data_IF_652700901153
#
_entry.id   IF_652700901153
#
_cell.length_a   1.000
_cell.length_b   1.000
_cell.length_c   1.000
_cell.angle_alpha   90.00
_cell.angle_beta   90.00
_cell.angle_gamma   90.00
#
_symmetry.space_group_name_H-M   'P 1'
#
loop_
_entity.id
_entity.type
_entity.pdbx_description
1 polymer ?
#
# COMPACT_ATOMS: atom_id res chain seq x y z
N UNK A 1 -12.45 -4.58 -24.30
CA UNK A 1 -12.81 -6.27 -24.08
C UNK A 1 -13.71 -6.49 -23.88
N UNK A 2 -14.75 -7.33 -24.22
CA UNK A 2 -16.46 -7.74 -23.21
C UNK A 2 -16.34 -7.74 -21.94
N UNK A 3 -15.17 -8.05 -21.59
CA UNK A 3 -15.22 -8.94 -20.14
C UNK A 3 -15.01 -7.30 -19.04
N UNK A 4 -14.48 -6.52 -19.63
CA UNK A 4 -14.53 -5.36 -19.22
C UNK A 4 -15.33 -4.68 -18.76
N UNK A 5 -16.46 -4.24 -19.73
CA UNK A 5 -18.05 -3.97 -19.80
C UNK A 5 -18.90 -4.93 -19.31
N UNK A 6 -18.48 -6.22 -18.57
CA UNK A 6 -19.38 -7.03 -17.82
C UNK A 6 -18.62 -6.76 -16.30
N UNK A 7 -17.76 -6.69 -16.40
CA UNK A 7 -16.81 -5.97 -14.67
C UNK A 7 -17.85 -5.08 -14.28
N UNK A 8 -17.88 -3.86 -15.47
CA UNK A 8 -18.90 -2.73 -15.39
C UNK A 8 -20.14 -2.69 -15.04
N UNK A 9 -20.84 -3.64 -15.77
CA UNK A 9 -22.61 -4.21 -15.52
C UNK A 9 -22.17 -4.85 -14.28
N UNK A 10 -21.56 -5.50 -14.10
CA UNK A 10 -21.59 -6.01 -12.10
C UNK A 10 -20.91 -5.28 -11.02
N UNK A 11 -20.58 -4.21 -11.59
CA UNK A 11 -20.27 -3.04 -10.33
C UNK A 11 -19.09 -3.72 -9.93
N UNK A 12 -18.45 -4.29 -10.31
CA UNK A 12 -17.28 -5.14 -10.17
C UNK A 12 -15.94 -3.91 -9.21
N UNK A 13 -15.85 -2.86 -10.50
CA UNK A 13 -15.09 -1.80 -9.26
C UNK A 13 -15.45 -1.26 -8.32
N UNK A 14 -16.63 -1.47 -7.97
CA UNK A 14 -17.39 -0.87 -6.59
C UNK A 14 -17.24 -1.91 -5.47
N UNK A 15 -17.00 -3.17 -5.72
CA UNK A 15 -16.37 -4.02 -4.77
C UNK A 15 -14.82 -3.98 -4.35
N UNK A 16 -14.50 -3.41 -5.53
CA UNK A 16 -12.88 -3.90 -5.61
C UNK A 16 -12.56 -2.24 -4.53
N UNK A 17 -13.06 -1.39 -4.39
CA UNK A 17 -13.28 -0.03 -3.66
C UNK A 17 -13.39 -0.41 -2.30
N UNK A 18 -14.57 -1.01 -2.44
CA UNK A 18 -14.99 -1.76 -0.79
C UNK A 18 -13.67 -2.49 -0.29
N UNK A 19 -13.36 -2.98 -0.94
CA UNK A 19 -12.24 -4.07 -0.70
C UNK A 19 -10.97 -3.65 0.00
N UNK A 20 -11.14 -2.30 -0.54
CA UNK A 20 -9.70 -1.34 -0.98
C UNK A 20 -9.62 -0.99 1.09
N UNK A 21 -10.59 -0.56 1.32
CA UNK A 21 -10.94 0.12 2.69
C UNK A 21 -10.33 -0.71 4.00
N UNK A 22 -10.14 -2.36 3.25
CA UNK A 22 -9.65 -3.04 4.51
C UNK A 22 -8.51 -3.37 4.41
N UNK A 23 -7.62 -2.86 3.23
CA UNK A 23 -6.08 -3.25 3.51
C UNK A 23 -5.13 -2.25 4.26
N UNK A 24 -4.25 -2.62 4.97
CA UNK A 24 -3.60 -2.33 5.95
C UNK A 24 -2.78 -0.65 5.55
N UNK A 25 -2.22 -1.44 4.17
CA UNK A 25 -1.07 -0.45 3.56
C UNK A 25 -1.27 -0.50 1.77
N UNK A 26 -1.20 1.06 1.99
CA UNK A 26 -1.46 1.68 0.36
C UNK A 26 -1.48 0.92 -0.58
N UNK A 27 -0.42 -0.05 -0.93
CA UNK A 27 -0.16 -0.79 -2.29
C UNK A 27 -1.03 -1.90 -1.75
N UNK A 28 -1.68 -2.40 -0.47
CA UNK A 28 -2.40 -3.12 -0.74
C UNK A 28 -4.08 -2.57 -0.70
N UNK A 29 -4.07 -1.90 -0.91
CA UNK A 29 -5.36 -1.03 -1.13
C UNK A 29 -5.12 -0.44 -2.88
N UNK A 30 -4.17 0.09 -3.56
CA UNK A 30 -4.19 0.33 -4.76
C UNK A 30 -4.09 -1.09 -5.35
N UNK A 31 -3.55 -1.92 -4.82
CA UNK A 31 -3.75 -3.75 -5.43
C UNK A 31 -5.22 -4.01 -5.59
N UNK A 32 -5.93 -4.13 -4.54
CA UNK A 32 -7.24 -4.12 -4.30
C UNK A 32 -8.81 -3.70 -5.23
N UNK A 33 -7.74 -1.96 -5.71
CA UNK A 33 -9.08 -1.50 -6.67
C UNK A 33 -8.45 -1.91 -7.69
N UNK A 34 -7.30 -2.50 -8.08
CA UNK A 34 -7.11 -3.11 -9.38
C UNK A 34 -7.42 -4.54 -9.81
N UNK A 35 -7.58 -5.32 -9.04
CA UNK A 35 -8.16 -6.92 -8.79
C UNK A 35 -8.86 -6.88 -10.13
N UNK A 36 -8.04 -7.66 -10.73
CA UNK A 36 -8.67 -8.61 -11.90
C UNK A 36 -8.50 -9.81 -11.69
N UNK A 37 -10.25 -10.61 -12.25
CA UNK A 37 -9.84 -12.27 -12.15
C UNK A 37 -8.93 -13.18 -12.76
N UNK A 38 -8.23 -14.22 -12.06
CA UNK A 38 -7.37 -14.40 -12.84
C UNK A 38 -7.71 -15.77 -13.58
N UNK A 39 -6.89 -15.81 -14.34
CA UNK A 39 -7.78 -16.81 -16.08
C UNK A 39 -7.44 -18.62 -15.40
N UNK A 40 -7.21 -18.78 -14.24
CA UNK A 40 -6.77 -19.95 -13.90
C UNK A 40 -7.47 -20.74 -12.77
N UNK A 41 -8.15 -21.74 -12.24
CA UNK A 41 -8.33 -22.02 -11.22
C UNK A 41 -7.34 -22.68 -10.19
N UNK A 42 -6.35 -22.57 -10.88
CA UNK A 42 -5.17 -23.32 -9.56
C UNK A 42 -5.25 -21.81 -8.98
N UNK A 43 -4.63 -20.50 -9.53
CA UNK A 43 -4.58 -19.54 -9.31
C UNK A 43 -5.22 -18.90 -8.12
N UNK A 44 -6.72 -19.47 -8.24
CA UNK A 44 -8.24 -18.84 -7.42
C UNK A 44 -8.00 -20.00 -6.26
N UNK A 45 -7.96 -21.22 -6.37
CA UNK A 45 -7.49 -22.18 -5.40
C UNK A 45 -6.37 -21.63 -4.17
N UNK A 46 -5.13 -21.32 -5.00
CA UNK A 46 -4.21 -20.31 -4.23
C UNK A 46 -4.84 -19.43 -3.05
N UNK A 47 -4.49 -18.57 -4.32
CA UNK A 47 -5.97 -17.17 -3.40
C UNK A 47 -6.85 -17.23 -2.46
N UNK A 48 -7.62 -18.15 -2.82
CA UNK A 48 -8.49 -18.93 -1.76
C UNK A 48 -7.50 -19.58 -0.78
N UNK A 49 -7.02 -20.23 -0.65
CA UNK A 49 -6.06 -21.03 0.61
C UNK A 49 -5.47 -19.85 1.39
N UNK A 50 -4.64 -18.55 0.58
CA UNK A 50 -4.52 -17.62 1.33
C UNK A 50 -5.21 -16.64 2.92
N UNK A 51 -6.56 -16.66 1.54
CA UNK A 51 -7.48 -15.96 2.26
C UNK A 51 -8.12 -16.36 3.37
N UNK A 52 -8.25 -18.23 3.45
CA UNK A 52 -8.71 -19.06 4.17
C UNK A 52 -7.74 -19.41 5.32
N UNK A 53 -6.11 -19.42 5.19
CA UNK A 53 -4.96 -19.06 6.56
C UNK A 53 -5.19 -17.75 7.23
N UNK A 54 -5.77 -16.69 6.46
CA UNK A 54 -5.42 -15.32 7.17
C UNK A 54 -6.61 -15.52 7.85
N UNK A 55 -7.72 -15.36 7.33
CA UNK A 55 -8.96 -15.65 7.96
C UNK A 55 -8.93 -16.15 9.32
N UNK A 56 -8.36 -17.86 9.47
CA UNK A 56 -8.17 -18.28 10.43
C UNK A 56 -6.85 -17.59 11.62
N UNK A 57 -6.00 -17.09 11.06
CA UNK A 57 -5.17 -16.23 11.70
C UNK A 57 -6.06 -14.98 12.81
N UNK A 58 -6.85 -13.97 11.73
CA UNK A 58 -7.68 -13.02 12.30
C UNK A 58 -8.35 -13.59 13.57
N UNK A 59 -9.15 -14.35 13.58
CA UNK A 59 -9.73 -15.13 14.58
C UNK A 59 -9.30 -15.93 15.61
N UNK A 60 -8.08 -15.90 15.43
CA UNK A 60 -7.04 -16.17 16.65
C UNK A 60 -7.01 -14.96 17.83
N UNK A 61 -7.03 -15.46 18.98
CA UNK A 61 -7.00 -14.41 20.39
C UNK A 61 -5.62 -14.43 20.79
N UNK A 62 -4.73 -15.02 20.35
CA UNK A 62 -3.29 -15.00 20.68
C UNK A 62 -2.70 -14.27 19.41
N UNK A 63 -2.86 -14.51 18.51
CA UNK A 63 -2.07 -13.61 17.27
C UNK A 63 -2.19 -11.87 16.94
N UNK A 64 -1.63 -11.19 17.10
CA UNK A 64 -2.15 -10.27 16.86
C UNK A 64 -1.04 -10.03 15.33
N UNK A 65 -2.00 -9.94 14.02
CA UNK A 65 -1.30 -9.89 12.80
C UNK A 65 -1.82 -7.68 12.61
N UNK A 66 -0.88 -7.64 12.29
CA UNK A 66 -0.81 -6.01 12.10
C UNK A 66 0.36 -5.75 11.20
N UNK A 67 0.27 -5.09 9.91
CA UNK A 67 0.99 -4.45 9.46
C UNK A 67 1.66 -2.85 9.15
N UNK A 68 1.50 -2.82 11.04
CA UNK A 68 2.27 -1.62 11.67
C UNK A 68 4.00 -1.48 11.23
N UNK A 69 3.91 -0.14 10.89
CA UNK A 69 5.24 0.42 10.32
C UNK A 69 6.02 -0.29 8.79
N UNK A 70 5.12 -0.81 8.11
CA UNK A 70 5.06 -1.08 6.76
C UNK A 70 4.71 -0.06 5.94
N UNK A 71 5.30 0.76 5.37
CA UNK A 71 5.42 1.27 4.54
C UNK A 71 5.45 1.26 3.10
N UNK A 72 4.97 2.77 1.83
CA UNK A 72 5.34 2.35 0.65
C UNK A 72 6.83 3.03 0.44
N UNK A 73 7.36 2.02 0.35
CA UNK A 73 9.21 2.33 -0.62
C UNK A 73 9.46 2.09 -1.63
N UNK A 74 8.66 2.07 -2.48
CA UNK A 74 8.48 1.62 -4.09
C UNK A 74 9.60 2.69 -4.57
N UNK A 75 9.28 3.96 -4.52
CA UNK A 75 9.92 5.03 -5.00
C UNK A 75 11.31 5.32 -4.60
N UNK A 76 11.52 4.97 -3.30
CA UNK A 76 12.75 5.23 -2.95
C UNK A 76 13.62 4.46 -3.25
N UNK A 77 13.15 2.78 -3.19
CA UNK A 77 14.17 1.64 -4.00
C UNK A 77 14.61 2.41 -5.51
N UNK A 78 13.42 2.35 -6.41
CA UNK A 78 14.07 3.21 -7.74
C UNK A 78 14.65 4.02 -7.88
N UNK A 79 14.65 5.42 -6.64
CA UNK A 79 15.80 6.29 -6.95
C UNK A 79 16.89 5.92 -6.73
N UNK A 80 16.62 5.03 -5.80
CA UNK A 80 18.43 4.29 -5.04
C UNK A 80 18.72 3.38 -6.48
N UNK A 81 18.20 2.74 -6.95
CA UNK A 81 18.38 1.74 -8.25
C UNK A 81 19.12 2.72 -9.40
N UNK A 82 18.96 3.82 -9.45
CA UNK A 82 19.24 4.99 -10.72
C UNK A 82 20.70 5.24 -9.61
N UNK A 83 20.90 5.42 -8.28
CA UNK A 83 22.09 6.37 -7.92
C UNK A 83 21.82 6.98 -7.26
N UNK A 84 20.45 7.05 -6.96
CA UNK A 84 19.82 9.06 -6.36
C UNK A 84 20.15 8.57 -4.92
N UNK A 85 20.12 9.68 -4.09
CA UNK A 85 20.47 9.63 -2.53
C UNK A 85 19.04 9.79 -1.96
N UNK A 86 18.73 8.87 -1.00
CA UNK A 86 17.56 8.42 -0.35
C UNK A 86 17.44 9.69 1.17
N UNK A 87 16.16 10.41 1.82
CA UNK A 87 16.54 10.98 2.88
C UNK A 87 16.32 10.02 3.96
N UNK A 88 16.58 10.59 5.14
CA UNK A 88 16.44 10.15 6.34
C UNK A 88 15.58 9.23 6.74
N UNK A 89 14.35 9.95 6.28
CA UNK A 89 12.87 9.23 6.19
C UNK A 89 12.52 8.73 5.77
N UNK A 90 13.45 8.59 4.45
CA UNK A 90 12.92 6.48 3.26
C UNK A 90 13.36 5.88 3.93
N UNK A 91 14.87 5.81 4.77
CA UNK A 91 15.78 5.48 5.10
C UNK A 91 15.32 4.70 6.34
N UNK A 92 14.30 5.29 7.27
CA UNK A 92 14.14 4.46 8.74
C UNK A 92 12.76 3.99 7.96
N UNK A 93 11.65 4.85 6.89
CA UNK A 93 10.56 3.69 6.46
C UNK A 93 11.19 2.53 6.27
N UNK A 94 11.92 2.33 4.99
CA UNK A 94 12.76 1.05 5.23
C UNK A 94 13.28 -0.38 6.16
N UNK A 95 13.92 0.85 7.30
CA UNK A 95 14.08 -0.29 8.37
C UNK A 95 12.53 -0.66 8.68
N UNK A 96 11.68 0.25 8.92
CA UNK A 96 10.65 -0.26 9.74
C UNK A 96 9.80 -1.35 8.73
N UNK A 97 9.77 -1.69 7.74
CA UNK A 97 9.32 -2.15 7.32
C UNK A 97 9.91 -3.04 6.87
N UNK A 98 11.12 -3.50 6.92
CA UNK A 98 11.77 -4.59 7.29
C UNK A 98 11.83 -5.21 8.95
N UNK A 99 11.13 -4.50 9.55
CA UNK A 99 10.89 -4.83 10.66
C UNK A 99 9.50 -5.04 11.02
N UNK A 100 8.49 -4.70 9.79
CA UNK A 100 7.58 -4.97 10.23
C UNK A 100 7.20 -6.54 9.60
N UNK A 101 8.25 -6.54 7.97
CA UNK A 101 8.04 -7.93 7.50
C UNK A 101 8.49 -9.01 8.22
N UNK A 102 9.85 -8.59 8.75
CA UNK A 102 10.11 -9.95 9.80
C UNK A 102 9.26 -10.31 11.14
N UNK A 103 8.25 -9.27 11.39
CA UNK A 103 7.56 -9.63 12.57
C UNK A 103 6.21 -10.29 11.80
N UNK A 104 5.94 -9.84 10.46
CA UNK A 104 4.75 -11.47 9.70
C UNK A 104 5.47 -12.47 9.45
N UNK A 105 6.38 -12.44 9.00
CA UNK A 105 7.32 -13.72 9.05
C UNK A 105 7.45 -14.63 10.05
N UNK A 106 7.87 -14.27 11.31
CA UNK A 106 7.92 -14.88 12.78
C UNK A 106 6.42 -15.36 13.22
N UNK A 107 5.53 -14.43 12.57
CA UNK A 107 3.99 -14.95 13.45
C UNK A 107 3.39 -15.89 12.45
N UNK A 108 3.77 -16.42 10.88
CA UNK A 108 3.76 -17.69 9.82
C UNK A 108 4.14 -18.36 10.43
N UNK A 109 5.88 -17.98 10.89
CA UNK A 109 6.69 -19.66 11.02
C UNK A 109 6.40 -19.90 12.53
N UNK A 110 5.31 -19.65 13.36
CA UNK A 110 5.13 -19.87 14.57
C UNK A 110 4.08 -20.74 14.65
N UNK A 111 3.15 -20.91 13.65
CA UNK A 111 2.08 -21.34 13.05
C UNK A 111 1.98 -22.80 12.41
N UNK A 112 1.53 -23.71 12.74
CA UNK A 112 1.64 -24.94 12.29
C UNK A 112 0.93 -25.16 10.82
N UNK A 113 -0.33 -24.15 10.86
CA UNK A 113 -1.32 -24.84 9.88
C UNK A 113 -1.23 -23.85 8.63
N UNK A 114 -0.28 -22.78 8.11
CA UNK A 114 -0.48 -22.14 7.28
C UNK A 114 0.92 -22.25 6.52
N UNK A 115 0.45 -23.27 5.59
CA UNK A 115 1.51 -23.85 4.44
C UNK A 115 1.31 -22.69 3.09
N UNK A 116 0.84 -22.20 2.54
CA UNK A 116 0.72 -21.53 1.13
C UNK A 116 1.56 -19.92 1.96
N UNK A 117 0.83 -19.65 3.36
CA UNK A 117 1.66 -18.46 3.62
C UNK A 117 3.20 -18.55 4.54
N UNK A 118 3.57 -19.89 4.25
CA UNK A 118 4.93 -20.29 4.58
C UNK A 118 5.60 -20.43 3.12
N UNK A 119 5.38 -20.88 2.88
CA UNK A 119 5.18 -21.04 1.19
C UNK A 119 6.02 -19.41 0.62
N UNK A 120 5.22 -18.66 0.71
CA UNK A 120 5.12 -17.30 0.06
C UNK A 120 6.34 -16.79 1.22
N UNK A 121 6.43 -16.94 2.47
CA UNK A 121 7.29 -16.09 3.06
C UNK A 121 8.88 -16.79 2.93
N UNK A 122 9.33 -18.02 2.69
CA UNK A 122 10.40 -18.80 2.43
C UNK A 122 11.39 -18.22 2.29
N UNK A 123 11.25 -17.58 0.75
CA UNK A 123 12.86 -16.89 0.02
C UNK A 123 12.91 -15.25 0.58
N UNK A 124 12.11 -14.80 1.59
CA UNK A 124 11.96 -14.01 2.12
C UNK A 124 13.64 -13.30 3.31
N UNK A 125 14.32 -12.48 2.20
CA UNK A 125 15.40 -11.82 3.54
C UNK A 125 15.03 -10.97 4.70
N UNK A 126 15.40 -10.81 5.37
CA UNK A 126 15.08 -10.07 6.65
C UNK A 126 15.85 -8.87 7.21
N UNK A 127 17.55 -8.85 6.71
CA UNK A 127 18.90 -8.15 6.73
C UNK A 127 18.64 -7.28 8.07
N UNK A 128 18.67 -7.94 9.02
CA UNK A 128 18.65 -7.06 10.65
C UNK A 128 19.30 -6.29 10.90
N UNK A 129 21.11 -6.53 10.30
CA UNK A 129 22.36 -5.61 10.18
C UNK A 129 21.98 -4.33 9.59
N UNK A 130 21.11 -4.44 8.33
CA UNK A 130 20.57 -2.75 7.49
C UNK A 130 20.09 -2.25 8.70
N UNK A 131 18.65 -2.99 9.27
CA UNK A 131 18.20 -2.24 9.97
C UNK A 131 18.65 -1.29 11.54
N UNK A 132 19.52 -2.27 12.05
CA UNK A 132 20.51 -1.76 12.57
C UNK A 132 21.30 -0.33 12.63
N UNK A 133 22.05 -0.66 11.59
CA UNK A 133 22.94 0.38 10.96
C UNK A 133 21.92 1.50 10.57
N UNK A 134 20.31 1.58 10.50
CA UNK A 134 19.70 2.90 9.72
C UNK A 134 19.26 3.06 11.15
N UNK A 135 19.02 2.57 12.22
CA UNK A 135 18.60 3.08 13.55
C UNK A 135 19.93 3.71 14.38
N UNK A 136 20.84 3.12 14.06
CA UNK A 136 22.24 3.85 14.44
C UNK A 136 22.04 5.22 14.03
N UNK A 137 22.61 5.48 12.53
CA UNK A 137 23.16 6.44 12.02
C UNK A 137 21.46 7.47 11.64
N UNK A 138 20.41 7.50 12.12
CA UNK A 138 18.79 8.00 12.00
C UNK A 138 18.24 8.04 13.03
N UNK A 139 17.89 9.34 13.47
CA UNK A 139 17.15 9.49 14.70
C UNK A 139 16.13 9.23 14.77
N UNK A 140 15.09 9.04 15.82
CA UNK A 140 13.67 9.26 15.48
C UNK A 140 12.80 10.32 14.53
N UNK A 141 13.54 11.58 14.29
CA UNK A 141 12.96 12.30 13.65
C UNK A 141 13.46 12.76 11.56
N UNK A 142 14.38 11.55 11.66
CA UNK A 142 14.50 11.40 9.99
C UNK A 142 16.07 12.26 10.37
N UNK A 143 16.81 12.58 10.89
CA UNK A 143 18.35 13.04 11.25
C UNK A 143 18.93 12.15 11.69
N UNK A 144 19.99 12.78 10.48
CA UNK A 144 21.62 11.75 11.33
C UNK A 144 21.77 11.83 12.93
N UNK A 145 22.21 11.03 13.46
CA UNK A 145 22.34 11.11 14.45
C UNK A 145 23.94 11.31 15.04
N UNK A 146 24.38 11.93 16.07
CA UNK A 146 26.13 12.04 16.15
C UNK A 146 26.65 11.16 16.44
N UNK A 147 26.04 10.24 16.32
CA UNK A 147 26.33 8.73 16.75
C UNK A 147 26.87 8.02 15.60
N UNK A 148 26.16 8.43 14.32
CA UNK A 148 26.40 8.14 13.62
C UNK A 148 28.06 7.97 12.67
N UNK A 149 28.37 9.26 12.87
CA UNK A 149 30.00 9.09 13.21
C UNK A 149 31.18 9.90 13.75
N UNK A 150 32.17 9.35 14.21
CA UNK A 150 32.80 10.25 15.30
C UNK A 150 33.41 11.71 14.67
N UNK A 151 33.30 11.45 13.22
CA UNK A 151 33.73 13.20 12.70
C UNK A 151 32.39 13.93 12.80
N UNK A 152 31.25 13.14 12.50
CA UNK A 152 29.97 14.02 12.88
C UNK A 152 30.07 14.74 14.16
N UNK A 153 30.37 13.80 15.13
CA UNK A 153 29.57 13.90 16.79
C UNK A 153 30.73 14.93 16.77
N UNK A 154 32.52 14.73 16.10
CA UNK A 154 33.26 15.79 16.55
C UNK A 154 32.65 17.55 16.47
N UNK A 155 32.36 17.37 15.18
CA UNK A 155 32.02 18.29 14.51
C UNK A 155 30.72 19.16 15.63
N UNK A 156 29.43 18.32 15.58
CA UNK A 156 28.21 18.96 16.79
C UNK A 156 29.16 19.31 17.64
N UNK A 157 30.10 18.74 18.41
CA UNK A 157 30.49 19.26 19.87
C UNK A 157 31.29 20.35 19.90
N UNK A 158 32.19 20.34 18.49
CA UNK A 158 32.81 21.62 18.59
C UNK A 158 31.90 23.10 18.25
N UNK A 159 30.50 22.87 17.24
CA UNK A 159 29.39 23.85 17.00
C UNK A 159 29.34 24.13 18.67
N UNK A 160 28.63 23.05 19.31
CA UNK A 160 27.97 23.64 20.43
C UNK A 160 28.81 24.50 21.39
N UNK A 161 30.46 23.61 21.70
CA UNK A 161 31.58 24.60 22.13
C UNK A 161 31.63 26.14 21.72
N UNK A 162 31.26 26.41 20.80
CA UNK A 162 31.63 27.87 19.61
C UNK A 162 30.38 28.56 19.99
N UNK A 163 29.22 27.78 19.63
CA UNK A 163 28.02 28.03 20.15
C UNK A 163 28.00 28.89 21.43
N UNK A 164 28.60 28.48 22.96
CA UNK A 164 28.53 28.65 24.09
C UNK A 164 29.82 29.76 24.33
N UNK A 165 30.79 29.64 24.10
CA UNK A 165 31.62 30.91 23.79
C UNK A 165 30.88 31.69 22.81
N UNK A 166 30.28 31.60 22.40
CA UNK A 166 29.76 33.39 21.24
C UNK A 166 28.87 33.40 22.60
N UNK A 167 28.29 33.05 23.08
CA UNK A 167 27.06 33.40 23.85
C UNK A 167 27.46 33.83 25.14
N UNK A 168 28.62 33.13 25.81
CA UNK A 168 29.22 34.31 27.05
C UNK A 168 29.81 35.51 26.52
N UNK A 169 30.37 35.59 25.47
CA UNK A 169 30.92 36.49 25.36
C UNK A 169 29.85 37.86 24.94
N UNK A 170 28.82 37.64 24.60
CA UNK A 170 27.71 38.47 23.84
C UNK A 170 27.23 38.56 24.87
N UNK A 171 26.88 37.94 26.17
CA UNK A 171 26.63 37.91 27.54
C UNK A 171 27.44 38.76 28.40
N UNK A 172 28.53 38.97 28.22
CA UNK A 172 29.64 39.93 28.96
C UNK A 172 29.35 41.24 27.84
N UNK A 173 29.51 41.39 26.74
CA UNK A 173 28.72 42.64 26.39
C UNK A 173 27.69 43.19 26.81
N UNK A 174 26.85 42.51 26.41
CA UNK A 174 25.54 43.32 27.19
C UNK A 174 25.35 43.33 28.53
N UNK A 175 25.89 42.99 29.60
CA UNK A 175 26.44 43.28 30.61
C UNK A 175 27.51 44.75 31.05
N UNK A 176 28.13 44.62 30.26
CA UNK A 176 29.51 45.84 30.23
C UNK A 176 28.68 47.00 29.55
N UNK A 177 27.80 46.77 28.69
CA UNK A 177 27.35 48.14 27.30
C UNK A 177 25.82 47.97 27.40
N UNK A 178 25.40 48.15 28.47
CA UNK A 178 23.59 47.70 28.12
C UNK A 178 22.91 49.39 28.17
N UNK A 179 23.82 50.13 28.16
CA UNK A 179 23.17 51.28 27.91
C UNK A 179 23.10 51.59 26.60
N UNK A 180 23.65 51.07 25.73
CA UNK A 180 23.79 51.23 24.06
C UNK A 180 22.94 50.08 23.90
N UNK A 181 22.55 48.91 24.39
CA UNK A 181 21.79 47.72 23.28
C UNK A 181 19.72 48.29 24.05
N UNK A 182 19.31 47.94 22.86
CA UNK A 182 17.92 48.36 22.67
C UNK A 182 17.14 47.15 23.81
N UNK A 183 17.58 45.71 23.51
CA UNK A 183 16.81 44.42 24.07
C UNK A 183 17.86 43.69 24.43
N UNK A 184 18.02 43.39 25.47
CA UNK A 184 19.39 42.44 26.12
C UNK A 184 19.29 40.42 25.89
N UNK A 185 19.12 40.70 24.88
CA UNK A 185 18.13 39.43 24.12
C UNK A 185 19.39 38.92 22.96
N UNK A 186 20.42 38.06 22.81
CA UNK A 186 20.92 37.90 21.56
C UNK A 186 20.08 37.07 20.59
N UNK A 187 19.97 37.95 19.63
CA UNK A 187 19.36 37.61 18.61
C UNK A 187 19.70 36.73 17.46
N UNK A 188 19.04 36.22 16.47
CA UNK A 188 20.04 35.68 15.07
C UNK A 188 19.56 36.53 13.86
N UNK A 189 20.43 36.34 13.06
CA UNK A 189 20.15 37.04 12.04
C UNK A 189 20.81 36.54 10.61
N UNK A 190 20.24 35.18 9.75
CA UNK A 190 20.46 34.63 9.28
C UNK A 190 21.19 33.57 10.29
N UNK A 191 22.76 33.17 9.93
CA UNK A 191 23.69 32.26 10.66
C UNK A 191 24.44 32.92 11.23
N UNK A 192 24.24 34.07 11.88
CA UNK A 192 25.32 35.29 12.86
C UNK A 192 24.40 35.57 13.88
N UNK A 193 24.86 35.44 15.12
CA UNK A 193 24.66 36.37 15.96
C UNK A 193 24.62 37.55 16.51
N UNK A 194 23.73 37.88 16.89
CA UNK A 194 23.82 39.86 16.96
C UNK A 194 23.00 40.23 18.00
N UNK A 195 23.54 41.53 17.95
CA UNK A 195 23.22 42.50 19.31
C UNK A 195 22.17 43.10 18.85
N UNK A 196 20.64 43.70 19.33
CA UNK A 196 19.93 44.73 19.35
C UNK A 196 20.34 46.57 19.69
N UNK A 197 21.36 46.79 18.79
CA UNK A 197 22.08 48.58 19.52
C UNK A 197 20.92 49.41 19.16
N UNK A 198 21.30 50.20 19.59
CA UNK A 198 20.40 51.91 19.29
C UNK A 198 21.65 52.68 18.26
N UNK A 199 20.70 52.95 17.20
CA UNK A 199 21.54 53.45 15.90
C UNK A 199 22.21 54.41 16.64
N UNK A 200 22.30 55.33 17.91
CA UNK A 200 23.10 56.28 18.25
C UNK A 200 24.10 56.45 19.14
N UNK A 201 24.12 54.82 19.24
CA UNK A 201 25.39 54.36 20.50
C UNK A 201 25.81 53.23 19.29
N UNK A 202 25.71 52.98 18.34
CA UNK A 202 26.28 52.31 17.21
C UNK A 202 28.10 52.09 17.69
N UNK A 203 28.67 53.52 17.69
CA UNK A 203 30.22 53.25 17.72
C UNK A 203 30.45 52.66 19.50
N UNK A 204 29.72 52.44 20.58
CA UNK A 204 30.10 51.45 21.47
C UNK A 204 30.54 50.39 21.13
N UNK A 205 29.51 49.71 20.44
CA UNK A 205 29.71 48.15 20.23
C UNK A 205 30.03 48.39 18.61
N UNK A 206 31.76 47.85 18.47
CA UNK A 206 31.84 47.89 17.31
C UNK A 206 31.80 46.68 16.34
N UNK A 207 31.51 46.64 15.43
CA UNK A 207 31.15 45.52 14.66
C UNK A 207 30.52 45.63 13.00
N UNK A 208 30.46 44.70 12.46
CA UNK A 208 29.82 44.46 11.33
C UNK A 208 27.97 44.58 11.40
N UNK A 209 27.42 45.44 10.55
CA UNK A 209 25.55 45.86 10.79
C UNK A 209 25.27 44.73 10.12
N UNK A 210 24.61 43.90 9.97
CA UNK A 210 23.87 42.53 9.23
C UNK A 210 22.74 43.01 8.77
N UNK A 211 21.57 43.87 9.61
CA UNK A 211 20.44 44.09 9.47
C UNK A 211 20.20 45.51 9.97
N UNK A 212 18.82 46.47 9.91
CA UNK A 212 18.18 47.30 10.48
C UNK A 212 16.45 47.23 10.33
N UNK A 213 16.48 47.64 11.39
CA UNK A 213 14.73 47.83 11.63
C UNK A 213 14.11 49.40 10.88
N UNK A 214 12.63 48.69 10.54
CA UNK A 214 11.94 49.52 9.73
C UNK A 214 12.25 51.08 9.60
N UNK A 215 11.98 51.05 11.08
CA UNK A 215 12.04 52.66 11.48
C UNK A 215 13.98 53.17 11.70
N UNK A 216 14.86 52.37 11.28
CA UNK A 216 16.08 53.03 11.36
C UNK A 216 16.64 53.11 12.84
N UNK A 217 15.85 53.14 14.47
CA UNK A 217 16.13 53.18 15.28
C UNK A 217 17.31 52.47 15.64
N UNK A 218 16.84 50.77 15.29
CA UNK A 218 17.69 49.41 15.56
C UNK A 218 18.91 48.99 14.96
N UNK A 219 20.14 48.83 14.65
CA UNK A 219 21.23 47.97 14.45
C UNK A 219 21.32 47.28 14.97
N UNK A 220 21.43 45.71 14.02
CA UNK A 220 21.30 44.52 14.07
C UNK A 220 23.22 44.40 14.23
N UNK A 221 24.03 44.01 14.92
CA UNK A 221 25.54 43.88 14.91
C UNK A 221 25.92 43.17 15.59
N UNK A 222 27.00 42.40 14.48
CA UNK A 222 27.97 41.28 14.88
C UNK A 222 29.25 41.76 15.47
N UNK A 223 29.10 41.81 17.14
CA UNK A 223 30.54 42.66 17.24
C UNK A 223 31.65 41.86 16.85
N UNK A 224 32.91 42.56 16.53
CA UNK A 224 34.29 42.02 16.03
C UNK A 224 34.86 40.83 16.89
N UNK A 225 34.42 41.09 18.13
CA UNK A 225 35.12 39.97 18.87
C UNK A 225 34.06 38.41 18.81
N UNK A 226 33.42 38.35 17.90
CA UNK A 226 32.71 37.15 17.48
C UNK A 226 32.43 37.02 16.01
N UNK A 227 33.56 37.91 15.19
CA UNK A 227 33.33 37.53 14.08
C UNK A 227 33.97 36.13 13.53
N UNK A 228 35.26 35.74 14.25
CA UNK A 228 35.96 35.03 13.50
C UNK A 228 35.51 33.45 14.10
N UNK A 229 34.84 33.63 14.92
CA UNK A 229 34.19 32.42 15.68
C UNK A 229 32.82 32.45 14.80
N UNK A 230 32.14 32.88 14.28
CA UNK A 230 30.59 33.03 13.15
C UNK A 230 31.67 32.44 12.06
N UNK A 231 32.76 33.30 11.57
CA UNK A 231 32.64 32.35 10.26
C UNK A 231 33.49 31.02 11.10
N UNK A 232 34.23 30.72 11.80
CA UNK A 232 34.37 29.04 12.64
C UNK A 232 33.03 28.17 12.32
N UNK A 233 32.19 29.07 13.31
CA UNK A 233 30.81 28.34 12.81
C UNK A 233 30.18 28.11 11.44
N UNK A 234 30.74 28.74 10.61
CA UNK A 234 29.84 28.52 9.41
C UNK A 234 31.11 27.90 8.75
N UNK A 235 31.96 27.46 8.73
CA UNK A 235 32.45 26.38 8.26
C UNK A 235 32.25 25.00 8.89
N UNK A 236 32.35 24.68 9.92
CA UNK A 236 31.87 23.69 10.56
C UNK A 236 30.27 23.25 10.76
N UNK A 237 29.13 24.17 10.23
CA UNK A 237 27.75 23.80 9.93
C UNK A 237 28.11 23.24 8.65
N UNK A 238 29.41 24.01 7.02
CA UNK A 238 29.27 23.25 6.33
C UNK A 238 29.97 21.70 6.00
N UNK A 239 30.66 21.42 6.67
CA UNK A 239 31.21 20.78 7.10
C UNK A 239 30.28 19.36 7.66
N UNK A 240 29.46 19.51 8.72
CA UNK A 240 28.22 19.43 8.44
C UNK A 240 27.41 18.88 7.74
N UNK A 241 27.18 19.52 7.30
CA UNK A 241 26.21 19.28 5.80
C UNK A 241 27.02 18.12 4.79
N UNK A 242 28.17 18.31 4.81
CA UNK A 242 29.21 17.40 3.45
C UNK A 242 29.33 15.85 4.60
N UNK A 243 29.41 15.70 5.60
CA UNK A 243 29.43 14.08 6.86
C UNK A 243 28.14 13.83 6.63
N UNK A 244 26.82 14.57 6.72
CA UNK A 244 25.40 14.02 6.99
C UNK A 244 25.55 13.36 5.27
N UNK A 245 25.39 13.74 4.53
CA UNK A 245 25.47 13.96 2.89
C UNK A 245 25.78 12.42 2.41
N UNK A 246 27.05 12.90 2.92
CA UNK A 246 28.20 11.42 3.11
C UNK A 246 27.70 10.03 3.39
N UNK A 247 27.08 10.56 4.93
CA UNK A 247 26.52 9.49 5.50
C UNK A 247 25.45 8.60 5.24
N UNK A 248 24.12 9.61 4.31
CA UNK A 248 22.96 8.93 3.48
C UNK A 248 23.58 8.59 2.43
N UNK A 249 24.34 8.98 1.79
CA UNK A 249 24.96 8.10 0.63
C UNK A 249 25.12 6.99 0.58
N UNK A 250 26.09 6.81 1.88
CA UNK A 250 26.87 4.89 2.20
C UNK A 250 25.52 4.54 2.50
N UNK A 251 24.84 5.09 3.04
CA UNK A 251 23.69 4.30 3.70
C UNK A 251 22.18 3.84 1.87
N UNK A 252 22.19 4.83 1.29
CA UNK A 252 22.07 4.46 0.14
C UNK A 252 22.75 3.68 -1.26
N UNK A 253 23.67 3.38 -1.07
CA UNK A 253 24.38 2.92 -1.66
C UNK A 253 24.59 0.99 -0.80
N UNK A 254 24.12 0.83 0.18
CA UNK A 254 23.57 -0.23 0.99
C UNK A 254 22.77 -1.07 0.64
N UNK A 255 21.62 0.52 0.81
CA UNK A 255 20.23 -0.43 0.33
C UNK A 255 20.10 -0.41 -1.31
N UNK A 256 20.92 0.00 -2.03
CA UNK A 256 20.80 -0.06 -3.38
C UNK A 256 21.13 -1.52 -3.66
N UNK A 257 22.27 -2.20 -3.53
CA UNK A 257 22.90 -3.77 -3.39
C UNK A 257 21.97 -4.68 -2.97
N UNK A 258 20.81 -4.30 -2.48
CA UNK A 258 19.19 -4.95 -1.59
C UNK A 258 18.44 -5.04 -2.62
N UNK A 259 18.75 -4.04 -3.77
CA UNK A 259 17.36 -3.82 -4.52
C UNK A 259 16.48 -4.70 -4.78
N UNK A 260 16.79 -5.96 -5.43
CA UNK A 260 15.81 -7.05 -5.62
C UNK A 260 15.22 -7.73 -4.21
N UNK A 261 16.02 -7.83 -3.39
CA UNK A 261 15.19 -8.36 -2.13
C UNK A 261 14.59 -7.76 -1.85
N UNK A 262 14.70 -6.29 -1.64
CA UNK A 262 13.40 -5.37 -0.77
C UNK A 262 12.60 -4.94 -2.26
N UNK A 263 12.57 -5.48 -3.51
CA UNK A 263 11.42 -5.27 -4.06
C UNK A 263 10.55 -6.21 -4.20
N UNK A 264 11.38 -7.86 -4.05
CA UNK A 264 10.47 -8.91 -3.78
C UNK A 264 9.62 -8.91 -2.84
N UNK A 265 10.43 -8.79 -1.41
CA UNK A 265 9.60 -8.19 -0.17
C UNK A 265 8.41 -7.18 -0.06
N UNK A 266 8.42 -5.88 -0.39
CA UNK A 266 7.39 -5.46 -0.73
C UNK A 266 6.06 -5.70 -2.03
N UNK A 267 6.56 -6.45 -3.01
CA UNK A 267 5.74 -7.75 -3.72
C UNK A 267 4.90 -8.52 -2.89
N UNK A 268 5.74 -9.20 -1.63
CA UNK A 268 5.12 -10.36 -0.55
C UNK A 268 4.55 -9.42 0.50
N UNK A 269 4.62 -8.50 0.91
CA UNK A 269 4.03 -7.74 1.70
C UNK A 269 2.47 -7.12 1.08
N UNK A 270 2.57 -6.76 0.33
CA UNK A 270 1.46 -5.98 -0.86
C UNK A 270 0.40 -7.76 -1.08
N UNK A 271 1.00 -8.69 -1.66
CA UNK A 271 0.26 -9.84 -1.56
C UNK A 271 -0.83 -10.40 -0.12
N UNK A 272 0.13 -10.62 0.61
CA UNK A 272 -0.16 -10.66 2.23
C UNK A 272 -1.11 -9.43 2.47
N UNK A 273 -0.85 -8.85 2.19
CA UNK A 273 -1.94 -7.48 2.98
C UNK A 273 -3.48 -7.28 2.23
N UNK A 274 -3.26 -8.04 0.70
CA UNK A 274 -4.55 -7.98 -0.11
C UNK A 274 -5.29 -9.37 0.38
N UNK A 275 -5.07 -10.11 1.06
CA UNK A 275 -5.26 -11.13 1.50
C UNK A 275 -5.56 -11.32 2.66
N UNK A 276 -5.28 -10.27 3.44
CA UNK A 276 -5.87 -9.68 4.96
C UNK A 276 -6.82 -8.91 4.67
N UNK A 277 -7.03 -8.31 3.61
CA UNK A 277 -8.34 -7.34 3.05
C UNK A 277 -9.04 -8.44 2.54
N UNK A 278 -8.96 -9.17 1.79
CA UNK A 278 -9.90 -10.40 1.54
C UNK A 278 -10.70 -11.05 2.59
N UNK A 279 -9.83 -11.45 3.55
CA UNK A 279 -10.21 -12.19 4.67
C UNK A 279 -11.11 -11.26 5.88
N UNK A 280 -10.67 -9.90 5.89
CA UNK A 280 -11.32 -9.40 6.81
C UNK A 280 -12.68 -8.76 5.88
N UNK A 281 -12.44 -8.48 4.44
CA UNK A 281 -13.90 -8.21 3.91
C UNK A 281 -14.80 -9.57 4.09
N UNK A 282 -14.47 -10.68 4.35
CA UNK A 282 -14.99 -11.70 3.61
C UNK A 282 -15.59 -11.74 5.61
N UNK A 283 -14.85 -11.84 6.46
CA UNK A 283 -15.74 -11.43 7.93
C UNK A 283 -16.90 -10.53 8.44
N UNK A 284 -16.32 -9.15 7.22
CA UNK A 284 -17.33 -8.42 7.68
C UNK A 284 -18.58 -8.73 6.97
N UNK A 285 -18.48 -9.15 5.71
CA UNK A 285 -19.47 -9.81 4.77
C UNK A 285 -20.62 -10.95 5.29
N UNK A 286 -20.04 -11.73 6.44
CA UNK A 286 -20.08 -13.09 6.99
C UNK A 286 -20.38 -14.01 5.85
N UNK A 287 -18.86 -13.85 5.37
CA UNK A 287 -19.04 -14.64 4.11
C UNK A 287 -18.39 -15.71 4.09
N UNK A 288 -19.11 -17.05 3.46
CA UNK A 288 -17.98 -18.21 4.04
C UNK A 288 -17.71 -19.44 2.49
N UNK A 289 -16.74 -20.01 2.84
CA UNK A 289 -15.51 -20.66 1.41
C UNK A 289 -16.51 -21.33 0.90
N UNK A 290 -16.21 -20.53 -0.65
CA UNK A 290 -16.25 -21.13 -1.78
C UNK A 290 -15.98 -22.25 -2.14
N UNK A 291 -16.37 -23.39 -2.41
CA UNK A 291 -16.15 -25.04 -3.17
C UNK A 291 -16.44 -24.98 -4.11
N UNK A 292 -15.09 -24.67 -5.46
CA UNK A 292 -14.96 -25.08 -6.79
C UNK A 292 -15.84 -26.83 -6.70
N UNK A 293 -16.80 -26.87 -7.34
CA UNK A 293 -17.26 -27.82 -7.82
C UNK A 293 -17.49 -28.32 -9.34
N UNK A 294 -17.26 -29.68 -10.33
CA UNK A 294 -16.94 -30.03 -11.22
C UNK A 294 -18.56 -30.02 -11.80
N UNK A 295 -18.86 -29.23 -12.54
CA UNK A 295 -20.29 -29.23 -12.84
C UNK A 295 -20.89 -30.22 -14.37
N UNK A 296 -19.72 -31.02 -14.53
CA UNK A 296 -19.96 -31.62 -15.70
C UNK A 296 -19.69 -32.94 -15.16
N UNK A 297 -19.41 -33.21 -14.47
CA UNK A 297 -19.32 -34.41 -13.17
C UNK A 297 -20.36 -34.77 -12.62
N UNK A 298 -21.57 -34.12 -12.58
CA UNK A 298 -23.09 -34.09 -12.30
C UNK A 298 -22.96 -33.26 -10.41
N UNK A 299 -22.05 -32.43 -10.01
CA UNK A 299 -22.01 -31.31 -9.03
C UNK A 299 -23.49 -30.64 -9.40
N UNK A 300 -24.23 -30.60 -8.22
CA UNK A 300 -25.13 -29.54 -8.52
C UNK A 300 -24.53 -27.70 -7.94
N UNK A 301 -25.15 -26.49 -8.29
CA UNK A 301 -24.97 -25.26 -7.82
C UNK A 301 -25.56 -25.19 -6.12
N UNK A 302 -24.88 -24.75 -5.26
CA UNK A 302 -26.01 -24.73 -4.30
C UNK A 302 -25.16 -23.36 -3.51
N UNK A 303 -26.19 -22.09 -3.85
CA UNK A 303 -26.08 -21.25 -2.69
C UNK A 303 -27.39 -20.63 -2.51
N UNK A 304 -27.00 -20.93 -1.07
CA UNK A 304 -28.31 -20.90 0.27
C UNK A 304 -28.40 -19.39 0.65
N UNK A 305 -29.04 -18.78 1.19
CA UNK A 305 -29.24 -17.55 2.08
C UNK A 305 -28.27 -16.45 1.41
N UNK A 306 -28.10 -16.57 0.22
CA UNK A 306 -27.40 -15.58 -0.87
C UNK A 306 -27.70 -14.03 -0.70
N UNK A 307 -26.90 -13.01 -0.47
CA UNK A 307 -26.97 -11.59 -0.22
C UNK A 307 -26.30 -10.86 -1.35
N UNK A 308 -26.31 -10.19 -1.84
CA UNK A 308 -25.88 -9.52 -2.57
C UNK A 308 -24.85 -8.53 -2.12
N UNK A 309 -23.70 -8.61 -2.52
CA UNK A 309 -22.44 -7.91 -1.26
C UNK A 309 -22.26 -6.59 -1.56
N UNK A 310 -22.85 -5.71 -2.53
CA UNK A 310 -22.69 -4.20 -2.60
C UNK A 310 -24.40 -3.86 -1.57
N UNK A 311 -25.39 -4.51 -1.77
CA UNK A 311 -26.60 -4.05 -0.97
C UNK A 311 -26.15 -4.36 0.40
N UNK A 312 -25.49 -5.33 1.16
CA UNK A 312 -24.87 -5.60 2.05
C UNK A 312 -23.93 -4.72 2.71
N UNK A 313 -23.41 -3.82 1.78
CA UNK A 313 -22.26 -2.50 2.16
C UNK A 313 -23.50 -1.67 2.50
N UNK A 314 -24.55 -1.43 1.13
CA UNK A 314 -25.25 0.09 1.80
C UNK A 314 -25.84 -0.06 3.09
N UNK A 315 -26.67 -0.94 3.07
CA UNK A 315 -27.64 -1.60 4.76
C UNK A 315 -26.21 -1.52 5.50
N UNK A 316 -25.38 -1.75 6.09
CA UNK A 316 -24.52 -1.49 6.86
C UNK A 316 -23.60 -0.20 7.45
N UNK A 317 -23.25 0.46 6.17
CA UNK A 317 -22.50 1.34 5.75
C UNK A 317 -22.99 2.88 5.50
N UNK A 318 -24.36 2.80 4.55
CA UNK A 318 -24.76 3.88 4.33
C UNK A 318 -26.47 3.98 4.74
N UNK A 319 -27.11 3.47 5.85
CA UNK A 319 -28.21 2.79 6.20
C UNK A 319 -29.29 2.12 5.53
N UNK A 320 -29.11 1.87 4.29
CA UNK A 320 -29.46 0.94 3.78
C UNK A 320 -30.90 0.22 3.97
N UNK A 321 -31.31 -0.61 3.39
CA UNK A 321 -32.73 -1.05 3.68
C UNK A 321 -31.76 -2.57 3.77
N UNK A 322 -32.70 -3.65 4.11
CA UNK A 322 -32.44 -4.89 4.90
C UNK A 322 -32.20 -5.56 3.79
N UNK A 323 -31.09 -6.39 3.56
CA UNK A 323 -30.95 -7.31 2.26
C UNK A 323 -31.98 -8.55 2.07
N UNK A 324 -33.24 -8.92 1.39
CA UNK A 324 -33.81 -10.33 1.60
C UNK A 324 -32.61 -11.30 0.26
N UNK A 325 -32.27 -12.35 1.30
CA UNK A 325 -31.58 -13.05 0.39
C UNK A 325 -32.19 -14.21 -0.11
N UNK A 326 -31.62 -14.44 -1.05
CA UNK A 326 -31.67 -15.65 -2.00
C UNK A 326 -31.41 -17.29 -1.97
N UNK A 327 -31.88 -18.17 -2.47
CA UNK A 327 -31.92 -19.57 -2.82
C UNK A 327 -30.94 -19.78 -4.42
N UNK A 328 -29.67 -20.27 -4.84
CA UNK A 328 -29.93 -20.27 -5.63
C UNK A 328 -29.52 -22.35 -5.85
N UNK A 329 -30.12 -23.01 -6.41
CA UNK A 329 -30.18 -24.37 -6.63
C UNK A 329 -30.19 -24.81 -8.20
N UNK A 330 -29.10 -25.22 -8.59
CA UNK A 330 -28.79 -25.23 -10.28
C UNK A 330 -28.70 -27.09 -10.34
N UNK A 331 -29.40 -27.80 -10.65
CA UNK A 331 -28.71 -29.06 -11.47
C UNK A 331 -28.54 -29.00 -12.04
N UNK A 332 -27.10 -29.84 -12.10
CA UNK A 332 -25.72 -30.22 -13.84
C UNK A 332 -26.74 -30.46 -14.54
N UNK A 333 -27.93 -30.98 -14.68
CA UNK A 333 -28.57 -31.25 -16.31
C UNK A 333 -29.43 -30.32 -16.98
N UNK A 334 -29.36 -28.86 -16.16
CA UNK A 334 -29.99 -27.42 -16.40
C UNK A 334 -28.77 -26.64 -16.74
N UNK A 335 -29.14 -26.38 -17.94
CA UNK A 335 -28.22 -25.72 -19.02
C UNK A 335 -28.50 -23.94 -18.82
N UNK A 336 -30.13 -23.70 -18.58
CA UNK A 336 -30.66 -22.71 -18.84
C UNK A 336 -31.73 -22.63 -17.82
N UNK A 337 -31.29 -21.39 -16.95
CA UNK A 337 -32.45 -20.90 -16.11
C UNK A 337 -33.15 -19.86 -16.04
N UNK A 338 -34.47 -19.62 -16.41
CA UNK A 338 -35.31 -18.89 -16.83
C UNK A 338 -35.95 -17.93 -15.09
N UNK A 339 -35.83 -16.90 -15.29
CA UNK A 339 -36.52 -16.60 -13.71
C UNK A 339 -37.05 -14.62 -14.48
N UNK A 340 -38.79 -15.58 -13.90
CA UNK A 340 -40.03 -14.56 -14.73
C UNK A 340 -39.94 -13.75 -12.99
N UNK A 341 -40.50 -12.70 -13.47
CA UNK A 341 -42.17 -11.93 -12.01
C UNK A 341 -41.83 -10.55 -12.75
N UNK A 342 -42.49 -9.72 -11.74
CA UNK A 342 -42.68 -8.11 -12.10
C UNK A 342 -41.17 -7.61 -12.29
N UNK A 343 -40.88 -6.35 -13.01
CA UNK A 343 -39.46 -6.12 -13.27
C UNK A 343 -38.97 -5.37 -11.11
N UNK A 344 -39.67 -4.42 -10.62
CA UNK A 344 -39.35 -4.11 -9.39
C UNK A 344 -39.32 -5.29 -8.47
N UNK A 345 -39.05 -7.00 -9.18
CA UNK A 345 -39.19 -8.38 -7.95
C UNK A 345 -37.50 -8.72 -8.12
N UNK A 346 -36.44 -7.62 -8.40
CA UNK A 346 -35.21 -8.11 -8.02
C UNK A 346 -34.88 -9.16 -9.30
N UNK A 347 -35.28 -9.43 -10.17
CA UNK A 347 -34.45 -10.06 -11.35
C UNK A 347 -33.05 -9.65 -11.76
N UNK A 348 -32.90 -8.24 -11.99
CA UNK A 348 -31.80 -7.80 -12.14
C UNK A 348 -30.53 -8.04 -11.25
N UNK A 349 -31.32 -7.89 -9.84
CA UNK A 349 -30.74 -7.54 -8.77
C UNK A 349 -29.88 -9.35 -8.22
N UNK A 350 -30.75 -10.26 -8.53
CA UNK A 350 -30.38 -11.92 -8.51
C UNK A 350 -28.74 -11.83 -9.74
N UNK A 351 -29.39 -11.58 -11.16
CA UNK A 351 -28.32 -12.04 -11.64
C UNK A 351 -27.06 -11.43 -11.20
N UNK A 352 -27.23 -9.86 -11.11
CA UNK A 352 -26.21 -9.04 -10.60
C UNK A 352 -25.26 -9.95 -9.42
N UNK A 353 -26.57 -10.03 -9.02
CA UNK A 353 -25.48 -10.89 -7.42
C UNK A 353 -24.46 -12.52 -8.08
N UNK A 354 -25.41 -13.53 -8.90
CA UNK A 354 -25.05 -14.63 -9.01
C UNK A 354 -23.59 -14.23 -9.66
N UNK A 355 -23.59 -12.95 -10.97
CA UNK A 355 -22.37 -12.84 -11.75
C UNK A 355 -21.12 -12.34 -10.73
N UNK A 356 -21.27 -11.42 -9.78
CA UNK A 356 -20.71 -11.23 -8.95
C UNK A 356 -19.95 -11.88 -7.77
N UNK A 357 -20.75 -12.99 -7.24
CA UNK A 357 -20.37 -13.80 -6.48
C UNK A 357 -19.07 -15.03 -7.27
N UNK A 358 -19.98 -14.92 -8.46
CA UNK A 358 -18.75 -15.90 -9.24
C UNK A 358 -17.61 -15.08 -9.53
N UNK A 359 -17.58 -13.83 -9.86
CA UNK A 359 -16.28 -13.47 -9.41
C UNK A 359 -15.76 -13.20 -8.38
N UNK A 360 -15.89 -12.86 -7.07
CA UNK A 360 -15.35 -13.33 -5.91
C UNK A 360 -15.28 -14.45 -5.88
N UNK A 361 -15.61 -15.62 -5.69
CA UNK A 361 -14.84 -16.95 -5.73
C UNK A 361 -13.60 -16.48 -6.77
N UNK A 362 -13.57 -16.59 -7.89
CA UNK A 362 -12.21 -16.18 -8.56
C UNK A 362 -11.10 -15.60 -7.94
N UNK A 363 -11.18 -14.63 -7.16
CA UNK A 363 -10.63 -13.91 -6.88
C UNK A 363 -10.07 -14.35 -5.44
N UNK A 364 -10.97 -15.39 -5.14
CA UNK A 364 -10.94 -16.45 -3.54
C UNK A 364 -10.95 -15.12 -2.30
N UNK A 365 -12.21 -14.83 -2.78
CA UNK A 365 -13.16 -13.84 -1.84
C UNK A 365 -14.00 -14.79 -1.21
N UNK A 366 -14.91 -14.58 0.31
CA UNK A 366 -15.58 -15.68 0.96
C UNK A 366 -17.12 -14.70 0.05
N UNK A 367 -17.99 -15.58 -0.12
CA UNK A 367 -19.59 -15.63 -0.36
C UNK A 367 -20.66 -15.12 0.63
N UNK A 368 -21.29 -14.27 0.40
CA UNK A 368 -22.42 -14.12 1.34
C UNK A 368 -23.46 -14.86 1.48
N UNK A 369 -22.99 -16.02 1.39
CA UNK A 369 -24.35 -17.48 1.61
C UNK A 369 -23.78 -18.44 2.95
N UNK A 370 -24.89 -18.86 2.62
CA UNK A 370 -24.78 -20.10 4.29
C UNK A 370 -24.07 -21.15 3.30
N UNK A 371 -23.43 -21.82 4.40
CA UNK A 371 -22.86 -22.90 4.10
C UNK A 371 -23.81 -24.40 4.22
N UNK A 372 -23.48 -25.02 3.05
CA UNK A 372 -22.16 -25.09 1.75
C UNK A 372 -22.70 -24.14 0.40
N UNK A 373 -21.64 -23.44 0.68
CA UNK A 373 -21.31 -22.15 -0.80
C UNK A 373 -20.27 -22.90 -1.95
N UNK A 374 -21.07 -23.48 -2.94
CA UNK A 374 -21.06 -24.58 -4.13
C UNK A 374 -21.11 -23.69 -5.56
N UNK A 375 -20.06 -23.56 -6.11
CA UNK A 375 -20.52 -22.92 -7.79
C UNK A 375 -19.10 -23.89 -8.63
N UNK A 376 -19.41 -23.49 -9.99
CA UNK A 376 -18.16 -23.67 -10.57
C UNK A 376 -17.68 -23.21 -11.13
N UNK A 377 -16.49 -23.75 -11.27
CA UNK A 377 -15.07 -22.65 -12.26
C UNK A 377 -16.02 -22.24 -13.32
N UNK A 378 -15.97 -20.50 -13.41
CA UNK A 378 -16.61 -19.79 -15.28
C UNK A 378 -15.35 -19.68 -15.57
N UNK A 379 -14.87 -20.27 -16.74
CA UNK A 379 -14.20 -19.61 -17.94
C UNK A 379 -14.23 -18.08 -17.87
N UNK A 380 -15.54 -18.03 -18.68
CA UNK A 380 -15.99 -16.72 -18.92
C UNK A 380 -17.39 -16.31 -18.16
N UNK A 381 -17.54 -15.24 -17.37
CA UNK A 381 -18.23 -14.37 -16.82
C UNK A 381 -19.35 -13.31 -18.02
N UNK A 382 -19.93 -13.36 -18.82
CA UNK A 382 -19.96 -12.42 -19.38
C UNK A 382 -21.78 -12.03 -19.17
N UNK A 383 -22.28 -10.77 -19.20
CA UNK A 383 -22.98 -10.20 -18.81
C UNK A 383 -24.02 -9.30 -19.78
N UNK A 384 -24.78 -9.22 -19.89
CA UNK A 384 -26.27 -8.56 -20.82
C UNK A 384 -27.01 -7.84 -19.85
N UNK A 385 -27.06 -6.47 -18.99
CA UNK A 385 -27.66 -6.08 -18.13
C UNK A 385 -28.31 -4.78 -18.67
N UNK A 386 -29.67 -4.59 -18.25
CA UNK A 386 -29.80 -3.07 -18.25
C UNK A 386 -31.35 -2.60 -18.78
N UNK A 387 -31.90 -1.97 -18.03
CA UNK A 387 -33.32 -1.52 -18.52
C UNK A 387 -33.17 -0.10 -18.96
N UNK A 388 -34.28 -0.41 -19.90
CA UNK A 388 -34.93 0.66 -20.98
C UNK A 388 -36.22 1.25 -20.71
N UNK A 389 -36.11 2.64 -20.40
CA UNK A 389 -37.53 3.34 -20.55
C UNK A 389 -37.91 4.54 -21.61
N UNK A 390 -37.43 4.35 -22.55
CA UNK A 390 -37.68 5.62 -23.34
C UNK A 390 -37.40 4.76 -24.87
N UNK A 391 -38.62 5.00 -25.79
CA UNK A 391 -38.95 5.01 -27.38
C UNK A 391 -37.94 5.18 -27.95
N UNK A 392 -37.21 6.44 -27.66
CA UNK A 392 -36.25 7.15 -28.99
C UNK A 392 -34.86 6.58 -28.27
N UNK A 393 -34.20 6.10 -26.88
CA UNK A 393 -33.37 5.30 -26.55
C UNK A 393 -33.49 3.94 -26.88
N UNK A 394 -35.10 3.36 -27.11
CA UNK A 394 -34.98 2.00 -27.25
C UNK A 394 -34.12 1.36 -28.53
N UNK A 395 -34.34 2.42 -29.74
CA UNK A 395 -33.53 1.75 -30.98
C UNK A 395 -31.94 1.90 -30.96
N UNK A 396 -31.57 2.50 -30.04
CA UNK A 396 -30.02 3.05 -30.05
C UNK A 396 -29.62 1.64 -28.58
N UNK A 397 -30.36 1.35 -27.99
CA UNK A 397 -30.43 0.17 -26.73
C UNK A 397 -30.81 -0.94 -26.97
N UNK A 398 -31.38 -1.50 -28.03
CA UNK A 398 -32.02 -2.35 -28.47
C UNK A 398 -30.34 -3.21 -29.56
N UNK A 399 -29.77 -1.98 -30.61
CA UNK A 399 -29.17 -2.39 -30.64
C UNK A 399 -27.76 -2.15 -30.36
N UNK A 400 -27.94 -2.01 -29.10
CA UNK A 400 -26.57 -2.28 -28.36
C UNK A 400 -26.63 -3.56 -27.93
N UNK A 401 -27.88 -3.81 -27.51
CA UNK A 401 -28.04 -5.24 -27.07
C UNK A 401 -27.17 -6.29 -27.96
N UNK A 402 -28.37 -6.90 -28.71
CA UNK A 402 -27.69 -7.34 -29.89
C UNK A 402 -26.46 -7.50 -30.42
N UNK A 403 -25.74 -6.04 -30.77
CA UNK A 403 -24.47 -5.67 -30.78
C UNK A 403 -23.56 -6.76 -29.39
N UNK A 404 -24.09 -6.80 -28.32
CA UNK A 404 -23.60 -7.45 -27.19
C UNK A 404 -23.59 -8.21 -27.55
N UNK A 405 -25.18 -8.98 -27.68
CA UNK A 405 -25.27 -10.57 -28.24
C UNK A 405 -23.96 -11.63 -28.59
N UNK A 406 -23.73 -10.64 -29.82
CA UNK A 406 -22.74 -10.94 -30.58
C UNK A 406 -21.33 -11.01 -30.25
N UNK A 407 -21.05 -10.18 -29.82
CA UNK A 407 -19.84 -10.21 -28.63
C UNK A 407 -19.72 -11.00 -27.82
N UNK A 408 -21.29 -11.54 -27.16
CA UNK A 408 -20.85 -12.53 -26.23
C UNK A 408 -20.88 -13.88 -27.41
N UNK A 409 -21.03 -14.15 -28.10
CA UNK A 409 -20.92 -15.21 -28.95
C UNK A 409 -19.62 -15.32 -29.93
N UNK A 410 -18.88 -14.53 -30.32
CA UNK A 410 -18.00 -14.35 -30.61
C UNK A 410 -16.84 -14.64 -29.56
N UNK A 411 -17.18 -14.03 -28.13
CA UNK A 411 -15.77 -14.32 -27.26
C UNK A 411 -15.96 -15.93 -26.79
N UNK A 412 -17.64 -16.37 -26.52
CA UNK A 412 -17.25 -18.06 -26.55
C UNK A 412 -16.77 -19.06 -27.69
N UNK A 413 -16.81 -18.39 -29.00
CA UNK A 413 -16.13 -19.51 -29.51
C UNK A 413 -14.73 -19.20 -29.74
N UNK A 414 -14.48 -17.89 -29.33
CA UNK A 414 -12.87 -17.86 -29.77
C UNK A 414 -12.61 -18.81 -28.90
N UNK A 415 -12.80 -18.94 -27.88
CA UNK A 415 -12.26 -19.58 -26.39
C UNK A 415 -12.75 -21.25 -26.97
N UNK A 416 -13.98 -22.18 -27.49
CA UNK A 416 -14.17 -22.99 -27.93
C UNK A 416 -12.44 -23.62 -29.30
N UNK A 417 -12.29 -22.66 -30.31
CA UNK A 417 -10.98 -22.91 -30.88
C UNK A 417 -9.66 -23.19 -30.05
N UNK A 418 -9.15 -22.42 -29.43
CA UNK A 418 -7.91 -22.19 -28.44
C UNK A 418 -8.23 -23.59 -27.36
N UNK A 419 -9.60 -23.89 -26.61
CA UNK A 419 -9.39 -25.37 -26.15
C UNK A 419 -9.11 -26.45 -27.25
N UNK A 420 -9.75 -26.39 -28.35
CA UNK A 420 -9.13 -27.46 -29.60
C UNK A 420 -7.84 -27.51 -29.55
N UNK A 421 -7.52 -26.34 -29.86
CA UNK A 421 -6.00 -26.34 -30.27
C UNK A 421 -4.47 -27.16 -29.13
N UNK A 422 -5.00 -26.87 -27.63
CA UNK A 422 -4.76 -27.40 -26.78
C UNK A 422 -4.58 -28.77 -26.65
N UNK A 423 -5.69 -29.18 -26.53
CA UNK A 423 -6.48 -30.82 -26.69
C UNK A 423 -5.41 -31.48 -28.08
N UNK A 424 -4.91 -30.69 -29.19
CA UNK A 424 -4.31 -31.13 -29.87
C UNK A 424 -3.16 -31.41 -29.93
N UNK A 425 -2.40 -30.49 -29.24
CA UNK A 425 -0.69 -30.49 -28.14
C UNK A 425 -0.50 -31.50 -27.06
N UNK A 426 -1.83 -31.79 -26.45
CA UNK A 426 -1.47 -32.65 -25.17
C UNK A 426 -1.41 -34.46 -26.41
N UNK A 427 -2.09 -34.19 -27.11
CA UNK A 427 -1.99 -35.69 -27.93
C UNK A 427 -0.50 -36.04 -29.00
N UNK A 428 0.00 -34.96 -28.81
CA UNK A 428 1.55 -34.83 -29.95
C UNK A 428 2.46 -35.43 -29.18
N UNK A 429 2.18 -35.74 -27.74
CA UNK A 429 3.54 -36.23 -27.31
C UNK A 429 3.58 -38.17 -27.52
N UNK A 430 4.87 -38.26 -28.34
CA UNK A 430 5.05 -39.35 -28.32
C UNK A 430 5.79 -40.21 -27.40
N UNK A 431 5.38 -41.53 -26.76
CA UNK A 431 5.73 -42.23 -26.12
C UNK A 431 6.96 -42.51 -26.67
N UNK A 432 8.01 -42.80 -26.15
CA UNK A 432 9.77 -43.60 -26.26
C UNK A 432 9.18 -44.55 -25.22
N UNK A 433 9.43 -45.33 -25.81
CA UNK A 433 9.36 -47.04 -24.86
C UNK A 433 10.89 -47.01 -24.86
N UNK A 434 11.06 -47.26 -23.69
CA UNK A 434 12.72 -47.23 -22.17
C UNK A 434 12.63 -49.25 -23.53
N UNK A 435 13.91 -49.53 -23.28
CA UNK A 435 14.11 -51.04 -23.68
C UNK A 435 15.41 -50.81 -23.04
N UNK A 436 15.66 -51.81 -21.97
CA UNK A 436 16.45 -52.30 -20.68
C UNK A 436 18.12 -51.96 -21.14
#
# INVERSE_FOLDING_TARGET
MIEQETLELLEWPRLCQHLATFAATKLGSLSAQKLSPPANIKESKQLLAQTQEIYHLEQSLTVKWSFEGITDIGDSLERVKLGGMISGQELLNIATTLAGMRRLRRIIEDQENLPVLSELVEDIRTYPELEQKIHHCIDEAGKVADRASPKLGGIRQHLKDLRDRIYQKLQNIIQRQGGAIQEPVITQRGDRFVLAVKAPQKDQIPGIIHDTSSTGATLYIEPNSIVQWGNQRRQYLRQEQVEETAILRNLSEEVAKLYDDLDYLLAIATILDLATAKARYSLWLEGNIPRFIDFKQGEPITLRQLRHPLLVWQQKHEQGVSVVPINVLVDPKIRVVAITGPNTGGKTVTLKTLGLVALMAKVGLFIPAREPVELPWFDQILADIGDEQSIEQSLSTFSGHIRRIIRITEALESEEETNEFEKVEDTLVPHTPHTP
#
